data_IF_772252571996
#
_entry.id   IF_772252571996
#
_cell.length_a   1.000
_cell.length_b   1.000
_cell.length_c   1.000
_cell.angle_alpha   90.00
_cell.angle_beta   90.00
_cell.angle_gamma   90.00
#
_symmetry.space_group_name_H-M   'P 1'
#
loop_
_entity.id
_entity.type
_entity.pdbx_description
1 polymer ?
#
# COMPACT_ATOMS: atom_id res chain seq x y z
N UNK A 1 -8.97 -10.92 -18.31
CA UNK A 1 -7.51 -10.31 -18.77
C UNK A 1 -6.68 -10.17 -17.36
N UNK A 2 -5.59 -10.61 -16.70
CA UNK A 2 -5.15 -10.27 -15.40
C UNK A 2 -5.07 -8.58 -15.64
N UNK A 3 -5.71 -8.03 -14.74
CA UNK A 3 -5.15 -6.79 -14.59
C UNK A 3 -3.98 -6.28 -13.53
N UNK A 4 -2.80 -6.65 -14.82
CA UNK A 4 -1.58 -6.45 -13.85
C UNK A 4 -0.88 -5.49 -13.27
N UNK A 5 -1.45 -3.94 -13.61
CA UNK A 5 -1.00 -2.87 -12.57
C UNK A 5 -1.93 -2.58 -11.07
N UNK A 6 -3.31 -3.36 -11.27
CA UNK A 6 -3.97 -3.39 -10.44
C UNK A 6 -3.43 -4.59 -9.16
N UNK A 7 -2.83 -5.58 -9.55
CA UNK A 7 -2.23 -6.75 -8.59
C UNK A 7 -1.20 -5.86 -8.38
N UNK A 8 -0.33 -5.42 -8.85
CA UNK A 8 1.21 -4.54 -8.34
C UNK A 8 0.85 -3.69 -7.70
N UNK A 9 -0.34 -3.18 -7.57
CA UNK A 9 -1.25 -2.13 -6.64
C UNK A 9 -1.51 -2.94 -5.45
N UNK A 10 -1.79 -3.78 -5.44
CA UNK A 10 -2.39 -4.52 -4.16
C UNK A 10 -1.14 -5.45 -3.28
N UNK A 11 -0.05 -5.80 -4.57
CA UNK A 11 1.18 -6.18 -3.84
C UNK A 11 2.09 -5.28 -2.87
N UNK A 12 2.05 -3.87 -3.22
CA UNK A 12 2.53 -2.70 -2.81
C UNK A 12 2.06 -2.41 -1.26
N UNK A 13 0.51 -2.81 -1.53
CA UNK A 13 0.11 -2.00 -0.61
C UNK A 13 0.09 -3.22 0.70
N UNK A 14 0.32 -4.62 0.53
CA UNK A 14 0.96 -5.33 1.45
C UNK A 14 2.41 -5.37 1.91
N UNK A 15 3.13 -4.96 0.75
CA UNK A 15 4.30 -4.69 1.80
C UNK A 15 4.76 -3.49 2.44
N UNK A 16 3.78 -2.18 1.83
CA UNK A 16 3.68 -1.36 3.21
C UNK A 16 3.17 -1.52 4.19
N UNK A 17 2.46 -2.19 3.85
CA UNK A 17 1.97 -2.71 5.80
C UNK A 17 2.93 -3.40 6.13
N UNK A 18 3.54 -4.41 5.78
CA UNK A 18 4.51 -4.94 6.61
C UNK A 18 5.51 -4.05 6.58
N UNK A 19 5.95 -2.59 6.20
CA UNK A 19 7.11 -2.48 6.78
C UNK A 19 7.18 -1.27 7.68
N UNK A 20 5.11 -0.99 7.72
CA UNK A 20 4.90 -0.34 8.58
C UNK A 20 4.73 -0.82 9.92
N UNK A 21 4.24 -1.86 10.05
CA UNK A 21 3.73 -3.03 11.16
C UNK A 21 5.32 -3.21 11.61
N UNK A 22 6.26 -3.45 11.20
CA UNK A 22 7.69 -3.59 11.20
C UNK A 22 8.49 -2.24 11.91
N UNK A 23 8.21 -1.27 11.52
CA UNK A 23 8.41 0.01 12.27
C UNK A 23 7.31 0.51 13.03
N UNK A 24 6.44 -0.05 13.04
CA UNK A 24 5.65 0.59 14.88
C UNK A 24 6.72 -0.10 15.75
N UNK A 25 6.87 -1.48 15.83
CA UNK A 25 7.41 -2.86 16.35
C UNK A 25 8.65 -2.08 16.92
N UNK A 26 9.72 -1.41 15.61
CA UNK A 26 10.69 -0.54 16.49
C UNK A 26 10.17 0.36 17.17
N UNK A 27 9.47 1.03 17.30
CA UNK A 27 9.17 2.55 17.55
C UNK A 27 9.24 3.39 17.25
N UNK A 28 9.03 3.42 15.64
CA UNK A 28 9.64 4.18 14.32
C UNK A 28 7.93 4.79 13.35
N UNK A 29 7.36 6.07 14.96
CA UNK A 29 5.91 6.09 13.99
C UNK A 29 5.89 6.82 12.81
N UNK A 30 7.37 7.35 12.40
CA UNK A 30 7.47 8.81 11.37
C UNK A 30 6.90 7.78 10.51
N UNK A 31 8.36 6.27 9.89
CA UNK A 31 8.77 6.04 8.90
C UNK A 31 6.64 4.51 8.79
N UNK A 32 6.57 4.42 10.01
CA UNK A 32 5.35 3.45 10.43
C UNK A 32 3.93 4.58 9.55
N UNK A 33 3.82 5.59 9.58
CA UNK A 33 2.80 6.74 9.34
C UNK A 33 2.85 6.81 7.91
N UNK A 34 4.18 6.98 7.48
CA UNK A 34 4.59 7.70 5.61
C UNK A 34 4.35 6.09 5.20
N UNK A 35 4.42 4.92 5.91
CA UNK A 35 3.77 3.69 4.61
C UNK A 35 2.83 3.46 4.87
N UNK A 36 1.84 3.82 5.90
CA UNK A 36 0.06 3.76 6.06
C UNK A 36 -0.09 4.61 4.89
N UNK A 37 0.36 6.06 5.01
CA UNK A 37 -0.23 7.07 3.62
C UNK A 37 0.32 6.74 2.13
N UNK A 38 1.16 6.18 2.45
CA UNK A 38 1.57 5.50 1.15
C UNK A 38 0.44 3.99 0.53
N UNK A 39 0.62 3.07 1.57
CA UNK A 39 -0.57 2.08 1.31
C UNK A 39 -2.00 2.63 1.04
N UNK A 40 -2.64 3.71 1.49
CA UNK A 40 -4.18 4.45 1.35
C UNK A 40 -3.83 5.03 -0.22
N UNK A 41 -3.13 5.66 -0.29
CA UNK A 41 -2.93 5.57 -2.28
C UNK A 41 -2.61 4.96 -2.74
N UNK A 42 -2.11 3.82 -2.88
CA UNK A 42 -2.13 2.83 -3.47
C UNK A 42 -3.31 2.05 -3.54
N UNK A 43 -4.38 1.81 -2.54
CA UNK A 43 -5.34 1.17 -2.15
C UNK A 43 -6.50 2.19 -3.47
N UNK A 44 -6.28 3.63 -3.69
CA UNK A 44 -6.98 4.45 -3.65
C UNK A 44 -7.11 4.13 -5.55
N UNK A 45 -5.84 4.36 -6.05
CA UNK A 45 -5.45 3.92 -7.18
C UNK A 45 -5.69 2.98 -7.93
N UNK A 46 -5.60 1.84 -7.09
CA UNK A 46 -6.08 0.25 -7.53
C UNK A 46 -7.58 0.46 -7.69
N UNK A 47 -8.75 0.79 -6.45
CA UNK A 47 -9.73 0.99 -6.87
C UNK A 47 -9.98 1.68 -7.79
N UNK A 48 -9.89 3.27 -7.96
CA UNK A 48 -10.53 4.03 -8.44
C UNK A 48 -10.51 3.92 -9.79
N UNK A 49 -8.81 3.98 -10.11
CA UNK A 49 -8.13 4.04 -11.50
C UNK A 49 -8.13 2.49 -12.37
N UNK A 50 -7.93 1.51 -11.42
CA UNK A 50 -7.23 0.96 -12.15
C UNK A 50 -8.33 -0.81 -12.29
N UNK A 51 -8.86 -0.56 -11.11
CA UNK A 51 -9.99 -1.73 -11.35
C UNK A 51 -11.96 -1.06 -11.88
N UNK A 52 -12.05 0.42 -11.30
CA UNK A 52 -12.86 0.90 -11.83
C UNK A 52 -13.67 1.59 -13.22
N UNK A 53 -12.59 0.73 -14.02
CA UNK A 53 -11.84 1.06 -15.79
C UNK A 53 -12.04 -0.23 -16.50
#
# INVERSE_FOLDING_TARGET
>A
MVNAPAWAAAILTILLFGVALVSMAAGDLGIAGLCFLGASVAIYLREKRLLDR
#
